data_IF_212084760726
#
_entry.id   IF_212084760726
#
_cell.length_a   1.000
_cell.length_b   1.000
_cell.length_c   1.000
_cell.angle_alpha   90.00
_cell.angle_beta   90.00
_cell.angle_gamma   90.00
#
_symmetry.space_group_name_H-M   'P 1'
#
loop_
_entity.id
_entity.type
_entity.pdbx_description
1 polymer ?
#
# COMPACT_ATOMS: atom_id res chain seq x y z
N UNK A 1 8.18 -41.55 33.27
CA UNK A 1 7.42 -40.35 33.60
C UNK A 1 8.33 -39.47 33.34
N UNK A 2 9.87 -39.35 33.20
CA UNK A 2 10.70 -38.21 33.07
C UNK A 2 10.91 -38.31 31.65
N UNK A 3 11.15 -39.36 30.83
CA UNK A 3 11.46 -39.11 29.12
C UNK A 3 9.84 -38.53 28.22
N UNK A 4 8.67 -39.23 28.67
CA UNK A 4 7.82 -38.86 28.15
C UNK A 4 7.15 -37.55 28.51
N UNK A 5 8.03 -36.80 29.75
CA UNK A 5 7.25 -35.16 29.84
C UNK A 5 8.31 -34.65 29.08
N UNK A 6 9.63 -34.95 28.57
CA UNK A 6 11.05 -34.09 27.75
C UNK A 6 10.21 -34.20 26.54
N UNK A 7 9.32 -36.01 26.24
CA UNK A 7 9.23 -35.82 24.53
C UNK A 7 7.88 -34.79 24.49
N UNK A 8 6.96 -34.80 25.46
CA UNK A 8 5.84 -33.97 25.36
C UNK A 8 6.15 -32.20 25.60
N UNK A 9 7.57 -31.98 26.56
CA UNK A 9 7.94 -30.58 26.00
C UNK A 9 8.34 -29.97 24.78
N UNK A 10 9.17 -31.29 24.21
CA UNK A 10 9.42 -31.10 23.27
C UNK A 10 8.88 -31.17 21.89
N UNK A 11 7.69 -32.10 22.16
CA UNK A 11 6.75 -31.78 20.82
C UNK A 11 6.23 -30.37 21.02
N UNK A 12 5.37 -29.97 21.88
CA UNK A 12 4.99 -28.89 22.34
C UNK A 12 5.92 -27.67 22.09
N UNK A 13 6.92 -27.47 21.67
CA UNK A 13 8.50 -26.54 21.77
C UNK A 13 7.97 -26.33 19.64
N UNK A 14 7.83 -27.51 19.39
CA UNK A 14 8.06 -27.43 17.88
C UNK A 14 6.82 -26.89 17.20
N UNK A 15 5.52 -27.20 17.73
CA UNK A 15 4.72 -27.02 17.58
C UNK A 15 4.38 -25.34 17.66
N UNK A 16 4.79 -24.93 18.54
CA UNK A 16 4.87 -23.16 18.76
C UNK A 16 5.46 -22.58 17.72
N UNK A 17 6.69 -23.28 17.29
CA UNK A 17 7.83 -22.88 16.68
C UNK A 17 6.95 -22.77 14.62
N UNK A 18 6.10 -23.75 14.87
CA UNK A 18 5.02 -23.83 13.48
C UNK A 18 4.59 -22.76 12.95
N UNK A 19 3.81 -21.92 13.94
CA UNK A 19 3.19 -20.72 13.42
C UNK A 19 3.66 -19.92 12.48
N UNK A 20 2.61 -19.73 11.61
CA UNK A 20 2.94 -18.42 10.57
C UNK A 20 3.54 -17.33 11.27
N UNK A 21 4.98 -16.69 11.06
CA UNK A 21 4.94 -15.28 11.56
C UNK A 21 4.01 -14.46 10.90
N UNK A 22 3.00 -13.86 10.95
CA UNK A 22 2.02 -12.92 10.27
C UNK A 22 3.25 -11.56 10.19
N UNK A 23 3.89 -12.16 9.17
CA UNK A 23 5.01 -11.01 8.68
C UNK A 23 4.53 -9.90 7.39
N UNK A 24 3.33 -9.24 8.11
CA UNK A 24 2.42 -8.31 7.38
C UNK A 24 3.51 -6.71 7.50
N UNK A 25 3.67 -6.20 6.42
CA UNK A 25 4.45 -4.87 6.64
C UNK A 25 3.40 -3.87 7.05
N UNK A 26 3.29 -4.18 8.77
CA UNK A 26 2.91 -2.55 9.30
C UNK A 26 2.79 -1.23 8.67
N UNK A 27 1.45 -1.35 8.13
CA UNK A 27 1.17 0.53 7.70
C UNK A 27 1.49 1.94 8.50
N UNK A 28 2.32 2.59 8.43
CA UNK A 28 2.62 3.03 6.87
C UNK A 28 3.74 1.91 6.39
N UNK A 29 3.89 1.64 4.92
CA UNK A 29 4.75 1.16 4.56
C UNK A 29 6.07 2.22 4.06
N UNK A 30 7.44 1.19 4.52
CA UNK A 30 8.50 1.75 4.39
C UNK A 30 8.36 3.00 2.82
N UNK A 31 9.01 4.36 2.94
CA UNK A 31 8.85 5.33 2.17
C UNK A 31 7.58 5.78 1.90
N UNK A 32 6.69 5.97 2.08
CA UNK A 32 4.76 6.05 2.32
C UNK A 32 4.48 7.10 3.48
N UNK A 33 4.00 7.81 3.12
CA UNK A 33 3.37 8.86 4.25
C UNK A 33 1.66 8.34 4.29
N UNK A 34 1.35 8.72 5.68
CA UNK A 34 -0.32 8.72 5.91
C UNK A 34 -0.61 10.04 6.35
N UNK A 35 -1.39 10.73 5.23
CA UNK A 35 -2.02 12.65 5.61
C UNK A 35 -3.28 11.86 6.02
N UNK A 36 -3.60 12.44 7.28
CA UNK A 36 -5.16 12.06 7.84
C UNK A 36 -5.94 13.62 7.41
N UNK A 37 -6.85 14.10 6.40
CA UNK A 37 -6.97 15.37 6.00
C UNK A 37 -8.11 16.13 6.57
N UNK A 38 -9.06 15.17 7.40
CA UNK A 38 -10.25 15.59 7.83
C UNK A 38 -11.56 15.91 7.13
N UNK A 39 -11.48 15.29 5.59
CA UNK A 39 -12.23 16.22 4.33
C UNK A 39 -13.00 14.59 4.13
N UNK A 40 -14.31 15.05 3.57
CA UNK A 40 -15.35 13.91 3.03
C UNK A 40 -14.59 13.39 1.54
N UNK A 41 -14.93 12.27 1.71
CA UNK A 41 -14.05 11.42 0.68
C UNK A 41 -13.88 11.76 -0.48
N UNK A 42 -15.25 12.49 -1.59
CA UNK A 42 -15.40 13.12 -2.42
C UNK A 42 -15.27 14.49 -2.64
N UNK A 43 -14.82 15.11 -1.59
CA UNK A 43 -14.20 16.67 -1.83
C UNK A 43 -12.82 16.07 -1.65
N UNK A 44 -12.26 15.63 -1.02
CA UNK A 44 -10.71 14.97 -0.83
C UNK A 44 -10.23 14.86 -2.43
N UNK A 45 -10.89 13.54 -2.98
CA UNK A 45 -10.10 13.42 -4.24
C UNK A 45 -10.57 14.63 -5.62
N UNK A 46 -11.51 15.27 -5.34
CA UNK A 46 -11.80 16.26 -6.47
C UNK A 46 -10.78 17.77 -6.10
N UNK A 47 -11.12 18.04 -4.87
CA UNK A 47 -9.63 18.76 -4.23
C UNK A 47 -8.12 18.24 -4.92
N UNK A 48 -7.76 17.38 -4.30
CA UNK A 48 -6.28 16.27 -4.81
C UNK A 48 -6.43 16.49 -6.07
N UNK A 49 -7.18 16.27 -6.99
CA UNK A 49 -6.70 16.31 -8.68
C UNK A 49 -6.76 17.70 -9.29
N UNK A 50 -7.40 18.36 -8.57
CA UNK A 50 -7.04 20.25 -8.70
C UNK A 50 -5.48 20.90 -8.58
N UNK A 51 -5.14 19.92 -6.88
CA UNK A 51 -3.53 20.59 -6.55
C UNK A 51 -2.76 19.95 -7.75
N UNK A 52 -3.09 18.85 -8.38
CA UNK A 52 -2.12 17.94 -9.32
C UNK A 52 -1.78 18.89 -9.72
N UNK A 53 -3.02 19.31 -10.93
CA UNK A 53 -2.82 20.31 -12.35
C UNK A 53 -1.77 21.14 -11.80
N UNK A 54 -2.43 22.00 -10.48
CA UNK A 54 -2.03 23.32 -10.18
C UNK A 54 -0.48 23.18 -9.85
N UNK A 55 -0.01 22.00 -9.48
CA UNK A 55 1.86 21.42 -9.04
C UNK A 55 2.40 20.77 -10.55
N UNK A 56 2.09 21.36 -11.64
CA UNK A 56 1.96 20.81 -12.98
C UNK A 56 3.00 19.23 -12.87
N UNK A 57 1.60 18.63 -12.10
CA UNK A 57 1.38 16.82 -12.43
C UNK A 57 0.55 16.48 -13.14
N UNK A 58 1.63 15.51 -13.73
CA UNK A 58 0.00 14.82 -15.36
C UNK A 58 -0.42 13.64 -13.97
N UNK A 59 -1.98 13.12 -14.35
CA UNK A 59 -2.56 11.92 -13.67
C UNK A 59 -2.33 10.67 -14.99
N UNK A 60 -1.37 9.45 -14.53
CA UNK A 60 -1.07 8.66 -15.63
C UNK A 60 -2.26 7.58 -15.46
N UNK A 61 -2.47 7.22 -14.18
CA UNK A 61 -3.57 6.25 -13.95
C UNK A 61 -4.60 6.78 -12.86
N UNK A 62 -5.73 5.89 -13.21
CA UNK A 62 -7.01 6.17 -11.69
C UNK A 62 -7.41 4.60 -11.84
N UNK A 63 -7.15 4.20 -10.48
CA UNK A 63 -8.47 2.94 -10.33
C UNK A 63 -9.37 3.57 -8.94
N UNK A 64 -10.83 3.00 -9.09
CA UNK A 64 -11.68 2.75 -8.19
C UNK A 64 -12.00 2.15 -7.67
N UNK A 65 -11.52 1.50 -6.57
CA UNK A 65 -11.70 0.39 -6.04
C UNK A 65 -13.71 0.42 -5.50
N UNK A 66 -14.07 1.20 -4.99
CA UNK A 66 -15.29 1.42 -4.66
C UNK A 66 -16.21 1.12 -5.90
N UNK A 67 -16.17 1.70 -6.81
CA UNK A 67 -16.89 1.29 -8.55
C UNK A 67 -16.67 0.15 -8.88
N UNK A 68 -15.29 -0.32 -8.81
CA UNK A 68 -15.26 -1.67 -8.71
C UNK A 68 -15.92 -2.87 -8.28
N UNK A 69 -16.18 -2.45 -6.84
CA UNK A 69 -16.60 -3.28 -5.45
C UNK A 69 -18.11 -3.22 -6.23
N UNK A 70 -18.38 -1.90 -6.37
CA UNK A 70 -19.95 -1.35 -6.87
C UNK A 70 -20.49 -2.70 -7.82
N UNK A 71 -19.31 -2.72 -8.64
CA UNK A 71 -19.93 -3.12 -10.31
C UNK A 71 -20.27 -5.14 -9.63
N UNK A 72 -19.80 -5.15 -8.51
CA UNK A 72 -19.90 -7.19 -8.09
C UNK A 72 -20.67 -7.08 -6.86
N UNK A 73 -21.58 -6.02 -6.56
CA UNK A 73 -22.79 -5.86 -6.03
C UNK A 73 -22.11 -5.56 -4.18
N UNK A 74 -21.09 -5.46 -4.15
CA UNK A 74 -20.51 -5.00 -2.68
C UNK A 74 -20.14 -3.84 -2.70
N UNK A 75 -20.75 -2.88 -1.52
CA UNK A 75 -19.97 -2.24 -0.58
C UNK A 75 -19.09 -1.86 0.00
N UNK A 76 -18.07 -0.88 -0.32
CA UNK A 76 -17.12 -0.55 0.58
C UNK A 76 -16.83 0.93 0.65
N UNK A 77 -16.18 1.57 1.36
CA UNK A 77 -15.63 2.62 1.90
C UNK A 77 -15.47 3.34 0.76
N UNK A 78 -15.19 4.84 0.80
CA UNK A 78 -14.35 5.51 -0.49
C UNK A 78 -13.12 4.80 -0.82
N UNK A 79 -12.79 4.47 -1.63
CA UNK A 79 -11.54 3.93 -1.89
C UNK A 79 -10.92 3.94 -3.27
N UNK A 80 -9.84 5.45 -3.80
CA UNK A 80 -8.97 5.88 -4.84
C UNK A 80 -8.01 5.65 -4.66
N UNK A 81 -7.18 4.89 -5.89
CA UNK A 81 -5.87 5.16 -5.94
C UNK A 81 -5.27 5.48 -7.20
N UNK A 82 -4.59 6.79 -7.63
CA UNK A 82 -4.01 8.42 -8.25
C UNK A 82 -2.27 7.55 -8.60
N UNK A 83 -2.13 7.82 -9.59
CA UNK A 83 -0.70 7.22 -10.38
C UNK A 83 -0.60 8.70 -10.84
N UNK A 84 0.56 9.11 -10.36
CA UNK A 84 0.95 10.70 -10.43
C UNK A 84 2.47 10.58 -10.85
N UNK A 85 2.46 11.79 -11.99
CA UNK A 85 3.78 11.49 -12.68
C UNK A 85 4.44 13.40 -12.86
N UNK A 86 5.69 13.75 -12.86
CA UNK A 86 6.11 15.03 -13.08
C UNK A 86 7.07 14.77 -13.96
N UNK A 87 7.59 15.34 -15.32
CA UNK A 87 8.51 14.76 -16.04
C UNK A 87 10.19 15.48 -15.81
N UNK A 88 9.97 16.84 -14.72
CA UNK A 88 11.26 17.01 -14.40
C UNK A 88 11.78 16.29 -13.27
N UNK A 89 10.73 15.60 -12.37
CA UNK A 89 11.46 14.47 -11.62
C UNK A 89 11.90 13.16 -11.95
N UNK A 90 11.26 13.02 -13.29
CA UNK A 90 11.22 11.68 -14.00
C UNK A 90 12.91 12.17 -14.61
N UNK A 91 13.40 12.81 -15.26
CA UNK A 91 14.25 13.00 -15.88
C UNK A 91 15.35 13.59 -14.55
N UNK A 92 15.23 14.06 -13.24
CA UNK A 92 16.40 13.76 -12.08
C UNK A 92 16.55 12.41 -11.31
N UNK A 93 15.28 12.01 -11.51
CA UNK A 93 15.40 9.94 -10.91
C UNK A 93 16.12 9.42 -11.96
N UNK A 94 16.22 9.32 -13.36
CA UNK A 94 16.35 8.33 -14.18
C UNK A 94 18.25 8.57 -14.57
N UNK A 95 17.97 10.21 -14.18
CA UNK A 95 19.80 10.35 -14.67
C UNK A 95 20.29 9.96 -12.62
N UNK A 96 19.82 9.55 -11.54
CA UNK A 96 20.45 9.22 -10.26
C UNK A 96 20.50 7.88 -10.59
N UNK A 97 19.44 7.27 -11.05
CA UNK A 97 19.61 5.84 -10.98
C UNK A 97 18.44 5.44 -12.44
N UNK A 98 18.81 4.67 -13.14
CA UNK A 98 17.73 4.28 -14.36
C UNK A 98 16.65 2.86 -13.88
N UNK A 99 17.69 2.20 -13.08
CA UNK A 99 16.75 1.37 -12.10
C UNK A 99 15.40 1.61 -11.17
N UNK A 100 15.65 2.85 -11.18
CA UNK A 100 14.40 3.71 -10.23
C UNK A 100 13.07 3.82 -11.61
N UNK A 101 13.44 3.40 -12.71
CA UNK A 101 11.91 3.55 -13.32
C UNK A 101 11.25 2.43 -13.24
N UNK A 102 11.45 1.19 -12.79
CA UNK A 102 10.89 0.43 -12.86
C UNK A 102 11.41 -0.27 -14.45
N UNK A 103 12.32 -1.00 -14.90
CA UNK A 103 12.64 -1.54 -16.51
C UNK A 103 12.87 -0.45 -17.44
N UNK A 104 13.13 0.80 -16.87
CA UNK A 104 13.77 1.82 -17.55
C UNK A 104 15.73 1.42 -18.47
#
# INVERSE_FOLDING_TARGET
MEEAMRAALLTSLVVFLAFPAAAEVATPYPGTVVVETGRPFAEFVKKLEAAIANNKMGIVAQACASCGARSIGVTIPGNRVIMIFRPDFAVRMLKASVAAGIEA
#
